data_IF_231220374224
#
_entry.id   IF_231220374224
#
_cell.length_a   1.000
_cell.length_b   1.000
_cell.length_c   1.000
_cell.angle_alpha   90.00
_cell.angle_beta   90.00
_cell.angle_gamma   90.00
#
_symmetry.space_group_name_H-M   'P 1'
#
loop_
_entity.id
_entity.type
_entity.pdbx_description
1 polymer ?
#
# COMPACT_ATOMS: atom_id res chain seq x y z
N UNK A 1 -6.10 -12.08 11.73
CA UNK A 1 -4.94 -11.53 11.63
C UNK A 1 -4.33 -10.82 12.46
N UNK A 2 -4.60 -9.65 12.97
CA UNK A 2 -4.11 -8.76 13.72
C UNK A 2 -4.63 -8.92 14.99
N UNK A 3 -6.00 -9.70 15.55
CA UNK A 3 -6.10 -10.22 16.92
C UNK A 3 -5.06 -11.12 17.49
N UNK A 4 -5.50 -12.32 16.43
CA UNK A 4 -4.28 -13.46 17.01
C UNK A 4 -3.04 -12.96 17.89
N UNK A 5 -2.25 -11.85 17.49
CA UNK A 5 -1.14 -11.72 17.24
C UNK A 5 -0.79 -10.63 19.06
N UNK A 6 -2.35 -9.94 18.94
CA UNK A 6 -2.13 -8.57 19.99
C UNK A 6 -3.22 -9.60 21.15
N UNK A 7 -3.54 -10.43 21.51
CA UNK A 7 -4.21 -11.27 22.47
C UNK A 7 -3.67 -11.54 23.71
N UNK A 8 -2.21 -12.18 23.11
CA UNK A 8 -1.36 -12.45 24.16
C UNK A 8 -1.34 -14.14 24.68
N UNK A 9 -2.91 -14.43 24.39
CA UNK A 9 -3.79 -16.53 25.10
C UNK A 9 -3.29 -16.96 23.35
N UNK A 10 -2.99 -16.86 22.20
CA UNK A 10 -2.77 -17.29 21.30
C UNK A 10 -1.37 -17.76 20.42
N UNK A 11 -0.80 -16.71 19.61
CA UNK A 11 0.00 -17.21 19.21
C UNK A 11 1.71 -16.45 20.52
N UNK A 12 2.54 -17.05 20.40
CA UNK A 12 3.85 -16.67 21.06
C UNK A 12 4.74 -15.54 20.23
N UNK A 13 4.49 -14.43 20.62
CA UNK A 13 4.89 -12.96 19.89
C UNK A 13 5.95 -12.10 21.26
N UNK A 14 7.00 -11.67 20.12
CA UNK A 14 7.87 -10.89 20.94
C UNK A 14 7.62 -9.39 20.14
N UNK A 15 7.76 -8.22 20.68
CA UNK A 15 8.18 -6.69 20.29
C UNK A 15 9.26 -6.10 21.20
N UNK A 16 9.61 -5.19 20.54
CA UNK A 16 10.71 -4.54 21.17
C UNK A 16 9.76 -2.95 20.91
N UNK A 17 10.48 -2.50 22.25
CA UNK A 17 10.14 -0.71 21.85
C UNK A 17 11.31 -0.20 21.94
N UNK A 18 11.32 0.78 21.03
CA UNK A 18 12.23 1.66 21.23
C UNK A 18 11.71 3.34 20.89
N UNK A 19 12.54 4.01 22.21
CA UNK A 19 12.23 5.56 21.92
C UNK A 19 13.31 5.78 22.00
N UNK A 20 13.66 7.14 21.07
CA UNK A 20 15.00 7.75 20.95
C UNK A 20 15.53 8.70 22.13
N UNK A 21 16.40 8.71 22.45
CA UNK A 21 17.17 9.39 23.59
C UNK A 21 17.41 10.60 22.49
N UNK A 22 18.47 10.26 21.91
CA UNK A 22 19.27 11.47 20.62
C UNK A 22 18.02 11.56 19.61
N UNK A 23 17.87 12.84 19.68
CA UNK A 23 16.96 13.68 18.78
C UNK A 23 17.71 14.61 17.61
N UNK A 24 17.44 15.03 17.19
CA UNK A 24 17.71 15.58 15.35
C UNK A 24 16.86 16.51 14.97
N UNK A 25 17.42 17.86 14.37
CA UNK A 25 16.71 18.66 13.63
C UNK A 25 16.03 18.36 12.81
N UNK A 26 14.06 18.29 12.48
CA UNK A 26 13.42 18.21 11.98
C UNK A 26 12.68 19.35 11.43
N UNK A 27 11.65 18.57 10.61
CA UNK A 27 10.43 19.88 10.16
C UNK A 27 9.45 18.63 10.53
N UNK A 28 8.07 19.57 10.93
CA UNK A 28 6.61 18.39 11.11
C UNK A 28 5.42 19.55 10.53
N UNK A 29 4.81 19.27 9.54
CA UNK A 29 3.90 20.63 9.36
C UNK A 29 4.44 21.92 8.82
N UNK A 30 5.70 22.10 8.44
CA UNK A 30 6.49 22.90 7.99
C UNK A 30 6.99 23.58 9.29
N UNK A 31 7.02 23.25 10.17
CA UNK A 31 7.11 24.05 11.87
C UNK A 31 8.41 23.04 12.48
N UNK A 32 9.58 23.79 12.51
CA UNK A 32 10.80 23.34 13.27
C UNK A 32 10.38 22.14 14.24
N UNK A 33 10.67 20.57 14.53
CA UNK A 33 10.61 19.50 15.03
C UNK A 33 12.01 18.97 15.48
N UNK A 34 12.35 18.29 16.51
CA UNK A 34 13.18 17.36 17.47
C UNK A 34 12.48 16.65 17.00
N UNK A 35 13.43 15.27 15.95
CA UNK A 35 12.80 14.32 15.75
C UNK A 35 13.91 13.29 16.00
N UNK A 36 13.48 11.90 16.93
CA UNK A 36 14.41 10.54 17.50
C UNK A 36 15.07 10.52 16.24
N UNK A 37 16.25 10.09 16.45
CA UNK A 37 17.20 9.92 15.05
C UNK A 37 17.04 8.76 14.32
N UNK A 38 17.09 7.70 15.28
CA UNK A 38 16.62 5.74 14.78
C UNK A 38 15.00 6.40 13.81
N UNK A 39 13.90 6.59 14.73
CA UNK A 39 12.87 6.51 14.17
C UNK A 39 12.43 7.19 12.50
N UNK A 40 13.13 8.82 12.90
CA UNK A 40 13.49 9.34 11.46
C UNK A 40 13.95 8.78 10.35
N UNK A 41 15.26 7.94 10.90
CA UNK A 41 16.10 7.56 9.43
C UNK A 41 15.28 6.09 9.02
N UNK A 42 14.91 5.35 9.96
CA UNK A 42 13.98 4.47 9.73
C UNK A 42 12.54 4.69 8.73
N UNK A 43 11.57 4.86 9.28
CA UNK A 43 10.89 6.14 8.43
C UNK A 43 10.80 6.91 7.10
N UNK A 44 12.47 7.71 7.03
CA UNK A 44 12.73 8.01 5.79
C UNK A 44 13.41 6.74 4.63
N UNK A 45 13.99 5.77 5.28
CA UNK A 45 14.00 4.70 4.51
C UNK A 45 13.25 3.87 3.56
N UNK A 46 11.88 3.64 4.67
CA UNK A 46 10.95 3.46 4.17
C UNK A 46 10.12 3.91 2.89
N UNK A 47 9.65 5.27 3.54
CA UNK A 47 9.54 6.17 2.76
C UNK A 47 9.98 6.10 0.98
N UNK A 48 11.19 6.49 1.28
CA UNK A 48 12.13 6.01 -0.13
C UNK A 48 11.96 5.11 -0.73
N UNK A 49 12.20 3.83 0.07
CA UNK A 49 11.71 2.63 -0.74
C UNK A 49 10.09 2.68 -1.54
N UNK A 50 9.55 2.44 -1.15
CA UNK A 50 8.30 2.59 -1.26
C UNK A 50 7.86 3.69 -2.50
N UNK A 51 8.62 4.61 -2.61
CA UNK A 51 8.74 5.62 -3.49
C UNK A 51 9.70 5.12 -4.58
N UNK A 52 10.51 4.62 -4.66
CA UNK A 52 11.56 4.49 -5.82
C UNK A 52 12.56 5.12 -5.59
N UNK A 53 12.91 5.79 -4.56
CA UNK A 53 13.99 7.00 -4.42
C UNK A 53 15.03 6.64 -3.61
N UNK A 54 15.13 5.05 -3.66
CA UNK A 54 16.37 4.58 -2.94
C UNK A 54 17.59 4.94 -3.96
N UNK A 55 18.87 4.70 -3.82
CA UNK A 55 19.88 4.66 -4.65
C UNK A 55 20.00 3.62 -5.64
N UNK A 56 19.46 2.16 -4.96
CA UNK A 56 19.92 0.53 -5.33
C UNK A 56 18.24 0.54 -5.74
N UNK A 57 17.41 1.25 -5.95
CA UNK A 57 16.18 0.58 -6.56
C UNK A 57 16.20 0.61 -8.49
N UNK A 58 15.61 -1.27 -8.39
CA UNK A 58 15.60 -1.36 -9.82
C UNK A 58 15.25 -0.07 -10.98
N UNK A 59 13.83 0.16 -10.41
CA UNK A 59 13.70 1.22 -11.56
C UNK A 59 13.50 2.64 -10.35
N UNK A 60 14.08 4.02 -10.95
CA UNK A 60 14.03 4.64 -10.03
C UNK A 60 13.13 5.46 -10.43
N UNK A 61 11.92 6.01 -9.97
CA UNK A 61 10.95 6.55 -10.01
C UNK A 61 11.48 8.32 -10.39
N UNK A 62 10.53 8.44 -11.60
CA UNK A 62 10.79 9.56 -12.24
C UNK A 62 9.62 10.73 -11.68
N UNK A 63 10.03 11.54 -11.13
CA UNK A 63 9.41 12.76 -10.54
C UNK A 63 9.76 14.24 -11.41
N UNK A 64 9.46 14.91 -11.01
CA UNK A 64 9.42 16.37 -12.20
C UNK A 64 10.02 17.15 -11.02
N UNK A 65 10.02 16.87 -9.75
CA UNK A 65 10.89 17.74 -8.80
C UNK A 65 11.46 16.83 -7.70
N UNK A 66 12.82 16.97 -7.24
CA UNK A 66 13.30 16.52 -6.16
C UNK A 66 12.28 15.98 -5.33
N UNK A 67 12.19 15.18 -4.21
CA UNK A 67 11.01 14.56 -3.42
C UNK A 67 11.95 14.89 -1.84
N UNK A 68 11.53 15.11 -0.98
CA UNK A 68 12.17 14.92 0.02
C UNK A 68 11.23 14.25 1.09
N UNK A 69 11.46 13.40 2.13
CA UNK A 69 10.92 13.08 2.68
C UNK A 69 11.12 12.86 3.92
N UNK A 70 11.21 14.42 4.24
CA UNK A 70 11.58 14.84 5.69
C UNK A 70 10.73 15.17 6.71
N UNK A 71 9.72 15.98 6.06
CA UNK A 71 8.44 16.14 6.16
C UNK A 71 7.24 15.45 5.94
N UNK A 72 7.09 14.46 6.61
CA UNK A 72 6.20 13.14 6.25
C UNK A 72 4.38 14.14 6.47
N UNK A 73 4.16 14.77 7.34
CA UNK A 73 2.94 15.47 7.21
C UNK A 73 2.30 16.48 6.49
N UNK A 74 3.13 17.47 5.97
CA UNK A 74 2.79 18.58 5.08
C UNK A 74 2.12 17.82 3.69
N UNK A 75 1.25 18.69 3.56
CA UNK A 75 0.18 18.36 2.37
C UNK A 75 1.20 18.11 0.81
N UNK A 76 2.18 18.82 0.99
CA UNK A 76 3.14 19.23 -0.23
C UNK A 76 4.12 17.14 -0.26
N UNK A 77 3.99 16.85 0.94
CA UNK A 77 4.40 15.24 0.61
C UNK A 77 3.12 14.60 0.56
N UNK A 78 2.35 14.63 1.83
CA UNK A 78 1.08 13.35 2.05
C UNK A 78 0.33 13.33 0.49
N UNK A 79 -0.26 14.94 0.28
CA UNK A 79 -1.15 14.65 -0.82
C UNK A 79 -0.53 14.36 -2.46
N UNK A 80 0.55 15.66 -2.13
CA UNK A 80 1.18 15.39 -3.95
C UNK A 80 1.95 15.03 -3.96
N UNK A 81 2.55 14.10 -2.80
CA UNK A 81 3.35 12.90 -3.47
C UNK A 81 2.70 11.27 -3.05
N UNK A 82 3.11 11.37 -1.43
CA UNK A 82 2.46 10.06 -1.04
C UNK A 82 1.32 9.40 -1.89
N UNK A 83 0.08 10.19 -1.57
CA UNK A 83 -1.13 9.51 -1.72
C UNK A 83 -1.71 9.80 -3.56
N UNK A 84 -1.03 11.13 -4.21
CA UNK A 84 -0.96 11.23 -5.78
C UNK A 84 -0.18 9.86 -6.02
N UNK A 85 1.03 9.56 -5.62
CA UNK A 85 1.63 8.01 -6.35
C UNK A 85 0.90 6.73 -6.25
N UNK A 86 0.06 6.98 -4.70
CA UNK A 86 -0.52 5.33 -4.89
C UNK A 86 -1.62 5.50 -5.31
N UNK A 87 -2.29 6.35 -5.22
CA UNK A 87 -3.77 6.50 -6.71
C UNK A 87 -3.49 6.22 -7.97
N UNK A 88 -2.05 6.71 -8.57
CA UNK A 88 -1.75 6.95 -9.88
C UNK A 88 -0.98 5.35 -10.46
N UNK A 89 -0.33 4.56 -9.55
CA UNK A 89 0.10 3.41 -9.30
C UNK A 89 -1.36 2.06 -9.11
N UNK A 90 -1.82 2.25 -8.59
CA UNK A 90 -2.92 1.55 -8.60
C UNK A 90 -3.81 1.90 -9.87
N UNK A 91 -4.29 2.99 -10.41
CA UNK A 91 -4.75 3.10 -11.60
C UNK A 91 -3.82 2.00 -13.08
N UNK A 92 -2.42 2.58 -12.99
CA UNK A 92 -1.93 1.73 -13.79
C UNK A 92 -2.03 0.30 -13.67
N UNK A 93 -1.98 0.02 -12.56
CA UNK A 93 -1.94 -1.77 -12.58
C UNK A 93 -3.28 -2.10 -12.96
N UNK A 94 -4.81 -1.56 -12.69
CA UNK A 94 -6.04 -1.61 -13.05
C UNK A 94 -6.30 -2.21 -14.43
N UNK A 95 -5.13 -0.58 -14.83
CA UNK A 95 -5.69 -0.33 -16.32
C UNK A 95 -4.69 -1.51 -16.97
N UNK A 96 -3.54 -2.09 -16.43
CA UNK A 96 -2.52 -2.73 -17.66
C UNK A 96 -2.82 -4.36 -16.77
N UNK A 97 -2.87 -4.29 -16.19
CA UNK A 97 -2.91 -5.97 -15.62
C UNK A 97 -4.51 -6.46 -14.87
N UNK A 98 -5.26 -5.68 -14.94
CA UNK A 98 -6.76 -6.04 -14.30
C UNK A 98 -6.69 -6.35 -13.04
N UNK A 99 -5.73 -6.25 -12.31
CA UNK A 99 -5.28 -6.25 -10.71
C UNK A 99 -6.65 -6.19 -9.69
N UNK A 100 -6.97 -7.17 -9.25
CA UNK A 100 -7.60 -7.14 -8.17
C UNK A 100 -7.04 -7.29 -6.48
N UNK A 101 -7.32 -6.89 -5.62
CA UNK A 101 -8.82 -6.24 -5.17
C UNK A 101 -8.98 -4.68 -5.95
N UNK A 102 -10.09 -4.03 -5.89
CA UNK A 102 -9.87 -2.93 -7.20
C UNK A 102 -11.57 -2.31 -6.73
N UNK A 103 -11.82 -0.96 -6.52
CA UNK A 103 -13.23 -0.37 -6.40
C UNK A 103 -14.15 -0.31 -7.25
N UNK A 104 -13.53 -0.76 -8.46
CA UNK A 104 -14.35 -0.82 -9.49
C UNK A 104 -15.60 -2.39 -9.59
N UNK A 105 -15.24 -2.91 -8.59
CA UNK A 105 -15.74 -4.38 -8.16
C UNK A 105 -16.30 -4.74 -7.12
N UNK A 106 -17.61 -4.30 -6.40
CA UNK A 106 -18.52 -4.47 -5.51
C UNK A 106 -19.38 -5.82 -4.96
N UNK A 107 -19.26 -6.49 -6.57
CA UNK A 107 -19.99 -7.47 -6.18
C UNK A 107 -18.98 -9.37 -6.72
N UNK A 108 -19.49 -10.41 -6.47
CA UNK A 108 -19.00 -11.30 -6.66
C UNK A 108 -19.26 -11.29 -8.57
N UNK A 109 -20.61 -11.02 -8.64
CA UNK A 109 -20.99 -11.08 -10.29
C UNK A 109 -20.00 -10.33 -11.38
N UNK A 110 -20.04 -8.70 -10.69
CA UNK A 110 -18.63 -8.00 -11.66
C UNK A 110 -17.55 -8.70 -11.20
N UNK A 111 -17.34 -9.25 -10.35
CA UNK A 111 -15.43 -10.00 -10.11
C UNK A 111 -15.32 -11.10 -11.38
N UNK A 112 -16.71 -11.60 -11.04
CA UNK A 112 -16.10 -12.69 -12.36
C UNK A 112 -16.43 -12.20 -13.92
N UNK A 113 -17.17 -10.94 -14.40
CA UNK A 113 -16.80 -10.25 -15.17
C UNK A 113 -15.62 -9.59 -15.65
N UNK A 114 -15.32 -8.98 -14.37
CA UNK A 114 -13.24 -8.46 -14.35
C UNK A 114 -12.84 -8.81 -15.13
N UNK A 115 -12.37 -10.77 -14.53
CA UNK A 115 -11.36 -11.40 -14.69
C UNK A 115 -11.55 -12.51 -15.61
N UNK A 116 -12.68 -12.20 -16.62
CA UNK A 116 -12.94 -13.16 -17.89
C UNK A 116 -12.79 -12.18 -18.90
N UNK A 117 -12.31 -10.73 -18.67
CA UNK A 117 -11.91 -10.31 -19.60
C UNK A 117 -10.09 -9.70 -19.67
N UNK A 118 -9.63 -10.21 -21.24
CA UNK A 118 -8.31 -10.11 -21.39
C UNK A 118 -7.41 -8.90 -20.67
N UNK A 119 -6.67 -8.61 -20.20
CA UNK A 119 -5.82 -7.75 -19.38
C UNK A 119 -5.11 -7.04 -20.78
N UNK A 120 -4.96 -5.49 -21.10
CA UNK A 120 -3.70 -5.02 -21.62
C UNK A 120 -2.21 -5.43 -21.83
N UNK A 121 -1.75 -6.15 -20.43
CA UNK A 121 -0.13 -6.75 -20.32
C UNK A 121 -0.54 -7.76 -21.99
N UNK A 122 -1.52 -8.68 -22.32
CA UNK A 122 -1.78 -9.61 -23.02
C UNK A 122 -2.17 -9.46 -24.78
N UNK A 123 -3.11 -8.14 -24.77
CA UNK A 123 -3.54 -7.90 -25.96
C UNK A 123 -2.74 -6.66 -27.21
N UNK A 124 -2.46 -6.54 -25.74
CA UNK A 124 -1.41 -4.95 -26.21
C UNK A 124 -0.22 -4.75 -25.35
N UNK A 125 1.04 -5.37 -25.26
CA UNK A 125 2.38 -5.83 -24.36
C UNK A 125 2.98 -3.83 -24.89
N UNK A 126 2.93 -3.80 -26.18
CA UNK A 126 3.59 -2.47 -26.38
C UNK A 126 2.99 -1.08 -25.49
N UNK A 127 1.79 -1.24 -25.53
CA UNK A 127 0.65 -0.41 -24.82
C UNK A 127 0.99 -0.23 -23.43
N UNK A 128 1.43 -1.70 -22.54
CA UNK A 128 1.23 -2.14 -21.63
C UNK A 128 2.45 -2.15 -20.80
N UNK A 129 3.51 -1.63 -21.84
CA UNK A 129 5.22 -1.18 -21.43
C UNK A 129 4.66 0.44 -21.31
N UNK A 130 4.48 0.82 -22.15
CA UNK A 130 4.46 2.54 -21.73
C UNK A 130 4.22 2.76 -21.01
N UNK A 131 2.63 2.50 -20.57
CA UNK A 131 1.85 2.62 -19.29
C UNK A 131 2.52 2.08 -18.18
N UNK A 132 3.46 1.46 -18.09
CA UNK A 132 4.13 0.94 -17.01
C UNK A 132 5.23 1.68 -16.54
N UNK A 133 5.73 2.10 -17.21
CA UNK A 133 6.75 2.86 -17.14
C UNK A 133 6.97 4.45 -16.28
N UNK A 134 5.44 4.82 -16.24
CA UNK A 134 4.60 5.98 -15.46
C UNK A 134 5.00 5.39 -13.69
N UNK A 135 5.10 4.17 -13.64
CA UNK A 135 4.81 3.72 -11.55
C UNK A 135 6.21 4.10 -11.18
N UNK A 136 5.99 4.97 -10.25
CA UNK A 136 6.86 5.45 -9.09
C UNK A 136 6.63 4.77 -7.62
N UNK A 137 7.99 3.66 -7.31
CA UNK A 137 7.61 2.79 -6.68
C UNK A 137 6.72 1.76 -6.32
N UNK A 138 6.39 1.61 -5.06
CA UNK A 138 5.78 0.36 -4.90
C UNK A 138 4.40 0.52 -4.46
N UNK A 139 3.92 2.14 -3.94
CA UNK A 139 3.11 2.23 -3.58
C UNK A 139 1.51 2.23 -4.33
N UNK A 140 0.45 1.61 -3.85
CA UNK A 140 -0.80 1.39 -4.13
C UNK A 140 -2.00 1.41 -3.46
N UNK A 141 -3.04 2.28 -3.90
CA UNK A 141 -4.18 2.68 -2.51
C UNK A 141 -4.84 1.33 -2.58
N UNK A 142 -4.94 1.42 -1.11
CA UNK A 142 -6.27 0.20 -0.85
C UNK A 142 -7.38 0.24 -1.48
N UNK A 143 -7.58 -0.60 -2.16
CA UNK A 143 -9.27 -0.67 -2.19
C UNK A 143 -10.40 -0.86 -1.16
N UNK A 144 -11.29 0.26 -1.19
CA UNK A 144 -12.32 -0.07 0.09
C UNK A 144 -13.45 -0.58 -0.26
N UNK A 145 -13.83 -0.18 -1.22
CA UNK A 145 -15.11 -1.09 -2.01
C UNK A 145 -14.83 -2.28 -2.68
N UNK A 146 -14.02 -3.02 -2.78
CA UNK A 146 -13.79 -3.80 -3.52
C UNK A 146 -14.94 -5.09 -2.64
N UNK A 147 -15.74 -5.84 -3.22
CA UNK A 147 -16.81 -6.20 -2.53
C UNK A 147 -17.65 -6.18 -1.60
N UNK A 148 -17.56 -5.11 -1.84
CA UNK A 148 -18.47 -4.28 -0.10
C UNK A 148 -19.85 -4.96 -0.26
N UNK A 149 -20.80 -4.73 -1.72
CA UNK A 149 -22.15 -5.47 -1.68
C UNK A 149 -22.25 -7.13 -1.18
N UNK A 150 -20.52 -7.68 -1.54
CA UNK A 150 -20.84 -9.13 -1.04
C UNK A 150 -20.51 -9.27 0.41
N UNK A 151 -21.28 -10.85 0.75
CA UNK A 151 -21.11 -11.75 1.89
C UNK A 151 -19.96 -11.84 2.19
N UNK A 152 -18.53 -11.71 2.53
CA UNK A 152 -17.48 -12.07 2.79
C UNK A 152 -17.66 -13.21 3.88
N UNK A 153 -18.17 -13.82 4.81
CA UNK A 153 -18.34 -14.26 5.49
C UNK A 153 -18.53 -15.87 5.13
N UNK A 154 -17.71 -16.83 5.55
CA UNK A 154 -18.05 -17.95 5.02
C UNK A 154 -19.73 -18.72 5.18
N UNK A 155 -20.14 -19.40 4.28
CA UNK A 155 -21.81 -19.80 4.43
C UNK A 155 -21.48 -21.16 5.23
N UNK A 156 -22.75 -21.00 6.11
CA UNK A 156 -22.54 -22.05 7.68
C UNK A 156 -22.34 -23.37 7.12
N UNK A 157 -22.82 -23.76 6.33
CA UNK A 157 -22.57 -25.22 5.37
C UNK A 157 -20.98 -25.50 4.67
N UNK A 158 -20.23 -24.33 4.44
CA UNK A 158 -19.18 -24.87 3.76
C UNK A 158 -18.04 -25.05 4.93
N UNK A 159 -16.72 -25.77 4.45
CA UNK A 159 -16.16 -26.21 5.69
C UNK A 159 -15.44 -25.14 6.21
N UNK A 160 -15.36 -23.66 6.05
CA UNK A 160 -15.02 -22.52 6.63
C UNK A 160 -15.88 -22.00 7.28
N UNK A 161 -17.05 -22.18 7.05
CA UNK A 161 -18.48 -21.81 8.39
C UNK A 161 -18.01 -22.57 9.02
N UNK A 162 -17.60 -24.09 9.13
CA UNK A 162 -18.02 -24.71 10.35
C UNK A 162 -16.56 -24.31 11.17
N UNK A 163 -15.48 -23.52 10.74
CA UNK A 163 -13.87 -23.12 11.25
C UNK A 163 -14.37 -22.31 12.82
N UNK A 164 -14.02 -22.22 13.79
CA UNK A 164 -14.35 -20.76 14.79
C UNK A 164 -13.94 -19.46 14.20
N UNK A 165 -14.66 -18.87 14.21
CA UNK A 165 -14.62 -17.25 13.52
C UNK A 165 -13.36 -16.44 13.94
N UNK A 166 -12.70 -17.10 15.60
CA UNK A 166 -11.43 -17.24 16.30
C UNK A 166 -10.10 -17.08 15.45
N UNK A 167 -10.57 -17.69 14.68
CA UNK A 167 -9.32 -18.55 13.46
C UNK A 167 -9.16 -17.17 12.79
N UNK A 168 -10.09 -16.49 12.16
CA UNK A 168 -9.88 -15.68 11.18
C UNK A 168 -9.40 -14.31 11.72
N UNK A 169 -10.01 -14.05 13.35
CA UNK A 169 -9.61 -12.83 14.00
C UNK A 169 -7.98 -12.47 14.59
#
# INVERSE_FOLDING_TARGET
MAAMSKCGNRDSEVCCVYTDVVKERSVMDGKPYEAGRFAKSLRMQCMREHLGLLAESRRKAKFAYAVSCDDPVADSFYVDVWQATAKSNAQIYEEVFRSYPTDFVETFEEFQKWTSQIPMSEYSPQQAEERVRDLKGVLVDFPLNFLCKATLTPGITSKEGLVPSAVFT
#
